data_IF_032001994424
#
_entry.id   IF_032001994424
#
_cell.length_a   1.000
_cell.length_b   1.000
_cell.length_c   1.000
_cell.angle_alpha   90.00
_cell.angle_beta   90.00
_cell.angle_gamma   90.00
#
_symmetry.space_group_name_H-M   'P 1'
#
loop_
_entity.id
_entity.type
_entity.pdbx_description
1 polymer ?
#
# COMPACT_ATOMS: atom_id res chain seq x y z
N UNK A 1 -10.31 36.07 -16.01
CA UNK A 1 -11.03 34.72 -16.46
C UNK A 1 -10.55 33.75 -15.55
N UNK A 2 -11.69 32.69 -15.29
CA UNK A 2 -10.98 32.47 -14.10
C UNK A 2 -10.46 30.58 -13.94
N UNK A 3 -9.78 29.96 -13.45
CA UNK A 3 -9.86 29.02 -13.65
C UNK A 3 -10.43 28.06 -13.07
N UNK A 4 -10.36 26.50 -14.06
CA UNK A 4 -11.39 25.63 -13.95
C UNK A 4 -11.39 25.27 -12.13
N UNK A 5 -12.23 25.04 -11.58
CA UNK A 5 -12.43 24.88 -10.34
C UNK A 5 -12.63 22.79 -10.13
N UNK A 6 -11.32 22.50 -9.86
CA UNK A 6 -11.32 21.18 -9.34
C UNK A 6 -12.43 20.88 -8.31
N UNK A 7 -13.46 20.06 -8.82
CA UNK A 7 -14.85 19.48 -8.01
C UNK A 7 -14.27 18.32 -6.89
N UNK A 8 -15.01 18.51 -5.99
CA UNK A 8 -15.34 17.60 -5.67
C UNK A 8 -15.24 15.82 -5.74
N UNK A 9 -15.79 15.60 -6.71
CA UNK A 9 -15.99 14.78 -7.60
C UNK A 9 -14.57 14.30 -7.85
N UNK A 10 -14.18 15.31 -9.13
CA UNK A 10 -13.41 15.00 -9.84
C UNK A 10 -12.10 15.02 -8.71
N UNK A 11 -11.81 15.76 -7.54
CA UNK A 11 -10.53 15.27 -6.84
C UNK A 11 -10.94 13.68 -6.18
N UNK A 12 -12.05 13.73 -5.84
CA UNK A 12 -12.05 12.22 -5.34
C UNK A 12 -11.66 11.13 -6.37
N UNK A 13 -12.29 11.34 -7.85
CA UNK A 13 -11.75 10.16 -8.68
C UNK A 13 -10.07 10.15 -8.69
N UNK A 14 -9.54 11.08 -8.57
CA UNK A 14 -8.26 11.46 -8.70
C UNK A 14 -7.36 10.95 -7.53
N UNK A 15 -8.45 11.01 -6.39
CA UNK A 15 -7.40 10.02 -5.11
C UNK A 15 -7.70 8.82 -5.09
N UNK A 16 -8.41 8.69 -5.52
CA UNK A 16 -9.10 6.78 -5.55
C UNK A 16 -8.26 6.09 -6.50
N UNK A 17 -7.78 7.00 -7.97
CA UNK A 17 -7.14 6.29 -8.56
C UNK A 17 -5.40 6.48 -8.40
N UNK A 18 -5.15 7.28 -7.84
CA UNK A 18 -3.68 7.47 -6.92
C UNK A 18 -3.40 6.33 -5.67
N UNK A 19 -4.53 6.02 -5.08
CA UNK A 19 -4.84 4.89 -4.24
C UNK A 19 -4.80 3.83 -4.65
N UNK A 20 -5.50 3.33 -5.07
CA UNK A 20 -5.36 2.32 -6.36
C UNK A 20 -4.14 1.95 -6.61
N UNK A 21 -3.96 2.79 -7.35
CA UNK A 21 -1.99 2.54 -7.60
C UNK A 21 -0.98 2.36 -7.04
N UNK A 22 -1.18 3.03 -5.21
CA UNK A 22 -0.03 2.91 -4.39
C UNK A 22 -0.35 1.35 -4.31
N UNK A 23 -1.64 0.60 -3.85
CA UNK A 23 -2.26 -0.14 -3.16
C UNK A 23 -0.92 -1.57 -4.19
N UNK A 24 -1.54 -1.12 -5.96
CA UNK A 24 -1.34 -2.40 -6.49
C UNK A 24 0.71 -2.51 -6.56
N UNK A 25 1.32 -1.24 -6.39
CA UNK A 25 2.35 -1.04 -6.35
C UNK A 25 3.03 -1.65 -5.12
N UNK A 26 2.43 -1.48 -3.68
CA UNK A 26 2.27 -2.22 -2.54
C UNK A 26 2.64 -3.88 -2.73
N UNK A 27 1.55 -3.97 -3.62
CA UNK A 27 1.56 -5.69 -3.53
C UNK A 27 2.43 -6.33 -4.56
N UNK A 28 2.76 -5.53 -5.52
CA UNK A 28 3.98 -5.51 -6.19
C UNK A 28 5.18 -6.04 -5.15
N UNK A 29 5.51 -5.01 -4.98
CA UNK A 29 6.43 -4.86 -3.52
C UNK A 29 6.78 -5.99 -2.69
N UNK A 30 5.55 -6.60 -2.46
CA UNK A 30 5.27 -7.87 -1.10
C UNK A 30 5.87 -8.55 -2.12
N UNK A 31 5.09 -9.20 -3.08
CA UNK A 31 5.39 -10.39 -4.04
C UNK A 31 6.82 -10.64 -4.40
N UNK A 32 7.86 -9.10 -4.44
CA UNK A 32 9.12 -9.23 -4.92
C UNK A 32 9.83 -9.97 -3.60
N UNK A 33 8.96 -9.84 -2.27
CA UNK A 33 9.97 -10.18 -1.25
C UNK A 33 9.68 -11.77 -1.06
N UNK A 34 10.65 -12.36 -0.18
CA UNK A 34 11.10 -13.89 -0.28
C UNK A 34 9.83 -14.62 0.28
N UNK A 35 9.67 -15.70 -0.29
CA UNK A 35 7.98 -16.30 0.04
C UNK A 35 8.67 -17.50 1.70
N UNK A 36 7.47 -17.60 2.34
CA UNK A 36 7.97 -17.86 3.41
C UNK A 36 8.47 -19.17 3.05
N UNK A 37 9.35 -20.30 3.59
CA UNK A 37 9.68 -21.77 3.15
C UNK A 37 10.43 -21.97 2.10
N UNK A 38 11.09 -20.33 1.61
CA UNK A 38 11.63 -20.48 0.28
C UNK A 38 13.30 -20.46 0.83
N UNK A 39 13.99 -21.83 0.35
CA UNK A 39 15.02 -21.60 0.92
C UNK A 39 16.43 -21.75 -0.03
N UNK A 40 16.07 -20.65 -1.08
CA UNK A 40 16.84 -20.50 -2.11
C UNK A 40 17.75 -19.08 -1.16
N UNK A 41 18.84 -18.28 -2.28
CA UNK A 41 19.71 -17.54 -1.82
C UNK A 41 19.23 -16.30 -0.47
N UNK A 42 17.79 -16.13 -0.51
CA UNK A 42 17.64 -15.23 0.46
C UNK A 42 16.76 -15.33 1.47
N UNK A 43 17.31 -16.20 2.53
CA UNK A 43 16.51 -17.09 3.62
C UNK A 43 15.82 -15.43 4.46
N UNK A 44 14.47 -16.27 5.01
CA UNK A 44 13.98 -15.00 5.83
C UNK A 44 14.58 -14.51 6.87
N UNK A 45 14.82 -13.38 7.30
CA UNK A 45 15.26 -13.08 8.97
C UNK A 45 14.13 -12.04 9.49
N UNK A 46 14.87 -12.19 10.70
CA UNK A 46 13.90 -11.12 11.54
C UNK A 46 13.30 -9.79 11.42
N UNK A 47 14.32 -9.36 10.12
CA UNK A 47 14.61 -7.99 9.49
C UNK A 47 13.24 -7.87 8.97
N UNK A 48 13.06 -8.99 8.20
CA UNK A 48 11.63 -9.29 7.19
C UNK A 48 10.24 -9.28 7.60
N UNK A 49 10.47 -9.65 8.84
CA UNK A 49 9.28 -10.19 9.99
C UNK A 49 9.36 -8.74 10.24
N UNK A 50 9.94 -8.30 10.99
CA UNK A 50 9.68 -6.84 11.31
C UNK A 50 8.61 -5.88 10.51
N UNK A 51 9.28 -5.75 9.22
CA UNK A 51 9.33 -5.37 8.00
C UNK A 51 7.33 -5.28 8.43
N UNK A 52 7.67 -6.51 7.67
CA UNK A 52 5.88 -6.97 7.67
C UNK A 52 4.89 -7.06 8.43
N UNK A 53 5.53 -6.63 9.69
CA UNK A 53 4.74 -6.49 10.65
C UNK A 53 4.27 -5.13 11.03
N UNK A 54 4.88 -4.46 10.47
CA UNK A 54 5.26 -2.56 10.64
C UNK A 54 4.15 -2.81 9.27
N UNK A 55 4.10 -3.05 8.40
CA UNK A 55 3.24 -3.17 7.13
C UNK A 55 1.51 -3.56 7.57
N UNK A 56 1.41 -4.61 7.94
CA UNK A 56 0.41 -5.10 8.66
C UNK A 56 -0.42 -4.06 9.52
N UNK A 57 0.69 -3.35 10.86
CA UNK A 57 0.35 -2.28 11.36
C UNK A 57 -0.22 -1.18 10.82
N UNK A 58 0.22 -0.87 9.39
CA UNK A 58 -0.40 0.41 8.90
C UNK A 58 -1.46 -0.02 8.23
N UNK A 59 -1.53 -1.03 7.50
CA UNK A 59 -2.58 -1.52 6.67
C UNK A 59 -3.82 -1.53 7.67
N UNK A 60 -3.73 -2.00 8.91
CA UNK A 60 -4.60 -1.99 9.63
C UNK A 60 -5.43 -0.73 10.05
N UNK A 61 -4.29 0.26 10.22
CA UNK A 61 -4.79 1.77 10.65
C UNK A 61 -5.93 2.09 9.50
N UNK A 62 -5.02 2.35 8.32
CA UNK A 62 -5.74 2.31 6.82
C UNK A 62 -6.95 1.82 6.92
N UNK A 63 -7.07 0.63 7.14
CA UNK A 63 -8.45 -0.08 7.34
C UNK A 63 -9.84 0.86 7.81
N UNK A 64 -8.94 1.03 9.12
CA UNK A 64 -9.57 1.41 9.94
C UNK A 64 -10.48 2.99 9.66
N UNK A 65 -9.36 3.54 9.11
CA UNK A 65 -9.34 5.02 8.99
C UNK A 65 -10.14 5.08 7.63
N UNK A 66 -10.41 4.29 6.67
CA UNK A 66 -11.10 4.37 6.03
C UNK A 66 -12.44 3.82 5.80
N UNK A 67 -12.69 3.00 6.89
CA UNK A 67 -14.23 2.31 7.14
C UNK A 67 -15.20 3.59 7.81
N UNK A 68 -14.01 4.20 8.70
CA UNK A 68 -14.67 4.88 9.68
C UNK A 68 -15.88 6.03 9.48
#
# INVERSE_FOLDING_TARGET
>A
MSKPKITADAAYENAHLVAQDMIAKLAEVLFEMPAPGDDTASPINWGHVGTLNEVNARLTDLIKFVKN
#
